data_IF_575141383281
#
_entry.id   IF_575141383281
#
_cell.length_a   1.000
_cell.length_b   1.000
_cell.length_c   1.000
_cell.angle_alpha   90.00
_cell.angle_beta   90.00
_cell.angle_gamma   90.00
#
_symmetry.space_group_name_H-M   'P 1'
#
loop_
_entity.id
_entity.type
_entity.pdbx_description
1 polymer ?
#
# COMPACT_ATOMS: atom_id res chain seq x y z
N UNK A 1 14.91 -11.76 6.80
CA UNK A 1 15.39 -12.35 5.94
C UNK A 1 14.56 -12.62 4.91
N UNK A 2 13.22 -12.94 4.80
CA UNK A 2 12.48 -13.21 3.70
C UNK A 2 11.42 -12.05 3.56
N UNK A 3 11.49 -10.83 3.82
CA UNK A 3 11.37 -9.46 3.54
C UNK A 3 10.29 -8.96 2.91
N UNK A 4 10.13 -9.49 1.24
CA UNK A 4 9.30 -9.03 0.26
C UNK A 4 7.71 -10.22 0.12
N UNK A 5 8.37 -11.05 0.53
CA UNK A 5 7.22 -12.72 0.30
C UNK A 5 6.35 -12.52 1.61
N UNK A 6 6.66 -12.33 3.10
CA UNK A 6 6.21 -12.08 3.61
C UNK A 6 4.73 -11.16 3.85
N UNK A 7 4.79 -9.64 3.18
CA UNK A 7 3.71 -8.69 2.93
C UNK A 7 2.41 -9.46 2.66
N UNK A 8 2.55 -10.82 1.96
CA UNK A 8 0.93 -11.56 1.67
C UNK A 8 0.52 -10.22 0.59
N UNK A 9 -1.10 -10.09 0.78
CA UNK A 9 -1.63 -9.43 -0.37
C UNK A 9 -1.26 -7.87 -0.12
N UNK A 10 -0.84 -7.17 0.95
CA UNK A 10 -0.74 -5.76 1.05
C UNK A 10 0.63 -5.41 -0.42
N UNK A 11 1.13 -6.47 -0.62
CA UNK A 11 2.43 -6.33 -1.84
C UNK A 11 1.61 -6.72 -2.91
N UNK A 12 1.11 -8.05 -3.14
CA UNK A 12 0.94 -8.47 -4.51
C UNK A 12 -0.12 -7.48 -5.01
N UNK A 13 -0.95 -6.73 -4.42
CA UNK A 13 -2.26 -5.69 -4.93
C UNK A 13 -1.75 -4.44 -4.61
N UNK A 14 -0.55 -3.81 -4.43
CA UNK A 14 -0.56 -2.68 -4.49
C UNK A 14 0.05 -2.29 -6.22
N UNK A 15 -0.86 -0.75 -6.35
CA UNK A 15 0.00 -0.49 -7.63
C UNK A 15 1.36 0.15 -7.68
N UNK A 16 1.78 1.35 -6.42
CA UNK A 16 2.86 1.52 -6.58
C UNK A 16 3.65 1.16 -5.04
N UNK A 17 5.04 0.61 -5.21
CA UNK A 17 5.91 0.16 -3.83
C UNK A 17 7.10 1.19 -3.85
N UNK A 18 6.96 2.15 -2.69
CA UNK A 18 8.09 2.59 -2.44
C UNK A 18 8.99 2.32 -1.53
N UNK A 19 10.25 2.12 -1.60
CA UNK A 19 11.39 1.52 -1.26
C UNK A 19 12.17 2.79 -0.83
N UNK A 20 12.25 3.32 0.97
CA UNK A 20 12.66 3.75 1.44
C UNK A 20 14.69 3.50 1.93
N UNK A 21 14.81 4.52 3.03
CA UNK A 21 16.15 3.87 3.21
C UNK A 21 17.41 2.84 2.50
N UNK A 22 16.99 3.36 1.09
CA UNK A 22 18.15 2.92 0.22
C UNK A 22 19.33 2.72 0.89
N UNK A 23 19.80 3.97 1.36
CA UNK A 23 21.10 4.68 1.81
C UNK A 23 22.19 3.47 2.71
N UNK A 24 21.13 3.08 2.88
CA UNK A 24 21.72 2.29 4.47
C UNK A 24 22.29 1.01 3.82
N UNK A 25 21.91 0.50 2.68
CA UNK A 25 22.46 -1.02 1.99
C UNK A 25 23.22 -0.83 0.83
N UNK A 26 23.71 -1.58 0.98
CA UNK A 26 24.65 -1.64 -0.91
C UNK A 26 23.72 -1.65 -1.54
N UNK A 27 24.09 -1.50 -3.12
CA UNK A 27 24.13 -1.31 -4.28
C UNK A 27 23.06 -2.73 -4.72
N UNK A 28 24.12 -3.61 -4.63
CA UNK A 28 23.04 -5.15 -4.80
C UNK A 28 22.18 -5.27 -3.97
N UNK A 29 22.30 -5.31 -2.52
CA UNK A 29 21.16 -5.54 -1.97
C UNK A 29 19.60 -4.42 -1.72
N UNK A 30 20.25 -3.62 -2.74
CA UNK A 30 18.95 -2.84 -3.02
C UNK A 30 18.33 -3.00 -4.51
N UNK A 31 19.12 -3.55 -5.58
CA UNK A 31 19.15 -3.99 -6.81
C UNK A 31 18.19 -6.04 -5.84
N UNK A 32 18.73 -6.66 -5.32
CA UNK A 32 18.28 -7.44 -4.77
C UNK A 32 16.80 -7.79 -4.26
N UNK A 33 16.56 -6.47 -3.51
CA UNK A 33 15.12 -6.06 -2.90
C UNK A 33 14.48 -6.11 -3.63
N UNK A 34 14.71 -4.79 -5.09
CA UNK A 34 13.67 -4.52 -5.88
C UNK A 34 13.29 -6.19 -6.76
N UNK A 35 14.28 -6.64 -7.18
CA UNK A 35 14.56 -7.59 -8.10
C UNK A 35 13.15 -8.84 -7.12
N UNK A 36 13.28 -8.66 -5.90
CA UNK A 36 12.27 -9.74 -4.93
C UNK A 36 10.76 -9.19 -4.83
N UNK A 37 10.84 -8.07 -4.97
CA UNK A 37 9.24 -7.17 -5.01
C UNK A 37 9.03 -7.21 -6.29
N UNK A 38 9.44 -7.47 -7.55
CA UNK A 38 9.35 -7.80 -8.34
C UNK A 38 8.71 -8.80 -8.67
N UNK A 39 9.29 -10.02 -8.18
CA UNK A 39 8.76 -11.40 -7.98
C UNK A 39 7.18 -11.68 -7.81
N UNK A 40 7.04 -10.84 -6.85
CA UNK A 40 6.17 -10.89 -5.90
C UNK A 40 4.81 -10.26 -6.84
N UNK A 41 5.18 -9.22 -7.17
CA UNK A 41 4.11 -8.11 -7.98
C UNK A 41 4.67 -8.04 -9.00
N UNK A 42 4.25 -8.28 -10.56
CA UNK A 42 5.54 -8.17 -11.27
C UNK A 42 4.74 -6.45 -11.88
N UNK A 43 3.59 -6.39 -11.50
CA UNK A 43 2.85 -5.39 -12.09
C UNK A 43 2.73 -4.17 -11.15
N UNK A 44 3.59 -3.87 -9.68
CA UNK A 44 3.50 -2.61 -9.50
C UNK A 44 4.57 -2.11 -9.48
N UNK A 45 4.67 -0.74 -9.77
CA UNK A 45 5.64 0.83 -10.03
C UNK A 45 6.99 0.84 -8.84
N UNK A 46 7.60 0.08 -9.05
CA UNK A 46 8.87 0.18 -7.99
C UNK A 46 9.35 1.75 -8.35
N UNK A 47 9.68 2.62 -6.86
CA UNK A 47 10.18 3.39 -6.64
C UNK A 47 11.29 3.69 -5.70
N UNK A 48 11.92 3.99 -5.56
CA UNK A 48 13.18 4.58 -4.83
C UNK A 48 13.01 5.35 -4.06
N UNK A 49 12.33 6.03 -3.18
CA UNK A 49 12.51 7.27 -2.10
C UNK A 49 13.26 7.48 -0.65
N UNK A 50 14.54 8.58 -0.75
CA UNK A 50 15.33 8.63 0.26
C UNK A 50 14.33 10.22 1.13
N UNK A 51 13.82 9.96 2.28
CA UNK A 51 12.70 11.14 3.09
C UNK A 51 13.64 11.66 3.07
N UNK A 52 15.21 11.79 3.89
CA UNK A 52 16.07 12.96 3.62
C UNK A 52 16.37 14.10 3.09
N UNK A 53 16.69 13.43 1.69
CA UNK A 53 17.46 14.11 0.59
C UNK A 53 15.85 14.35 -0.51
N UNK A 54 15.35 13.77 -0.46
CA UNK A 54 13.68 14.03 -1.64
C UNK A 54 13.70 13.17 -2.61
N UNK A 55 15.47 12.71 -2.86
CA UNK A 55 14.97 12.19 -4.09
C UNK A 55 14.11 10.80 -4.46
N UNK A 56 13.37 10.71 -5.72
CA UNK A 56 12.42 10.12 -5.68
C UNK A 56 10.96 10.69 -5.84
N UNK A 57 11.06 11.55 -4.80
CA UNK A 57 10.04 12.98 -4.21
C UNK A 57 8.91 13.03 -5.09
N UNK A 58 9.73 13.66 -6.30
CA UNK A 58 8.98 14.32 -7.36
C UNK A 58 8.41 13.18 -8.47
N UNK A 59 9.01 11.95 -8.79
CA UNK A 59 8.62 10.80 -9.17
C UNK A 59 7.36 10.41 -9.02
N UNK A 60 7.01 10.20 -7.74
CA UNK A 60 6.24 9.73 -7.01
C UNK A 60 5.20 10.30 -7.23
N UNK A 61 5.08 12.27 -6.97
CA UNK A 61 4.08 13.03 -6.80
C UNK A 61 3.43 13.17 -8.24
N UNK A 62 4.35 13.09 -9.11
CA UNK A 62 3.60 12.74 -10.90
C UNK A 62 2.47 11.84 -10.78
N UNK A 63 3.20 10.51 -10.25
CA UNK A 63 2.22 9.58 -10.23
C UNK A 63 0.63 9.82 -9.49
N UNK A 64 1.12 10.45 -8.37
CA UNK A 64 -0.18 10.87 -7.69
C UNK A 64 -1.45 11.27 -8.48
N UNK A 65 -0.42 12.24 -9.46
CA UNK A 65 -1.02 13.54 -10.01
C UNK A 65 -1.89 12.92 -10.98
N UNK A 66 -1.37 12.05 -11.15
CA UNK A 66 -2.05 10.89 -12.15
C UNK A 66 -3.02 10.21 -12.02
N UNK A 67 -3.39 10.21 -11.11
CA UNK A 67 -4.06 9.41 -10.33
C UNK A 67 -5.77 10.29 -10.51
N UNK A 68 -6.88 9.59 -10.50
CA UNK A 68 -8.25 10.45 -10.49
C UNK A 68 -8.48 10.68 -8.94
N UNK A 69 -9.23 11.60 -9.20
CA UNK A 69 -9.37 12.58 -8.31
C UNK A 69 -10.49 11.76 -7.14
N UNK A 70 -10.45 10.98 -5.83
CA UNK A 70 -11.98 10.41 -5.11
C UNK A 70 -12.84 11.58 -4.63
N UNK A 71 -13.98 12.20 -4.71
CA UNK A 71 -14.67 12.40 -4.26
C UNK A 71 -15.40 11.35 -3.06
N UNK A 72 -15.47 10.39 -2.99
CA UNK A 72 -16.05 9.59 -1.82
C UNK A 72 -15.95 8.12 -2.35
N UNK A 73 -15.09 7.36 -1.36
CA UNK A 73 -15.44 5.82 -1.29
C UNK A 73 -16.41 5.04 -1.09
N UNK A 74 -17.45 5.68 -1.16
CA UNK A 74 -18.96 4.91 -0.69
C UNK A 74 -19.34 4.04 -1.83
N UNK A 75 -19.82 2.98 -1.97
CA UNK A 75 -19.73 2.14 -2.65
C UNK A 75 -18.49 1.28 -3.45
N UNK A 76 -17.23 1.85 -3.17
CA UNK A 76 -16.12 1.21 -3.43
C UNK A 76 -15.63 -0.05 -2.97
N UNK A 77 -15.11 -1.02 -2.87
CA UNK A 77 -14.50 -2.11 -2.68
C UNK A 77 -13.12 -2.24 -1.87
N UNK A 78 -12.49 -2.51 -0.62
CA UNK A 78 -11.20 -2.65 -0.99
C UNK A 78 -10.57 -4.58 -1.57
N UNK A 79 -9.65 -4.18 -2.27
CA UNK A 79 -8.61 -5.10 -2.92
C UNK A 79 -8.21 -6.06 -2.28
N UNK A 80 -8.80 -6.71 -0.96
CA UNK A 80 -8.26 -7.77 -0.18
C UNK A 80 -9.14 -7.34 1.03
N UNK A 81 -9.31 -8.63 2.03
CA UNK A 81 -10.44 -8.27 3.28
C UNK A 81 -9.48 -7.84 4.46
N UNK A 82 -9.20 -7.22 5.33
CA UNK A 82 -8.13 -6.91 6.57
C UNK A 82 -8.21 -7.74 7.25
N UNK A 83 -6.73 -7.86 7.80
CA UNK A 83 -7.13 -8.77 8.96
C UNK A 83 -8.30 -8.23 10.03
N UNK A 84 -8.28 -9.79 10.66
CA UNK A 84 -9.31 -10.02 11.57
C UNK A 84 -8.91 -9.08 12.68
N UNK A 85 -9.67 -8.41 13.77
CA UNK A 85 -10.10 -7.39 14.61
C UNK A 85 -9.32 -6.21 14.72
N UNK A 86 -9.44 -5.71 13.69
CA UNK A 86 -8.92 -4.09 13.30
C UNK A 86 -10.00 -2.96 13.24
N UNK A 87 -11.06 -3.48 12.99
CA UNK A 87 -11.99 -2.65 12.75
C UNK A 87 -13.48 -3.41 12.51
N UNK A 88 -14.84 -2.40 12.32
CA UNK A 88 -16.26 -2.83 11.87
C UNK A 88 -16.34 -3.80 10.68
N UNK A 89 -14.90 -3.57 9.69
CA UNK A 89 -15.21 -4.31 8.09
C UNK A 89 -14.26 -5.81 8.91
N UNK A 90 -13.57 -5.54 9.81
CA UNK A 90 -12.60 -7.19 9.94
C UNK A 90 -13.33 -8.03 10.44
N UNK A 91 -14.48 -8.74 10.02
CA UNK A 91 -15.50 -10.09 9.63
C UNK A 91 -15.29 -10.73 8.43
N UNK A 92 -14.00 -9.73 7.25
CA UNK A 92 -14.32 -9.90 6.08
C UNK A 92 -15.01 -9.17 5.35
N UNK A 93 -15.24 -8.23 5.39
CA UNK A 93 -16.34 -7.39 4.40
C UNK A 93 -15.10 -6.34 4.15
N UNK A 94 -15.83 -5.91 2.44
CA UNK A 94 -14.79 -5.41 1.75
C UNK A 94 -15.54 -3.94 0.38
N UNK A 95 -16.95 -4.28 0.86
CA UNK A 95 -17.33 -3.10 0.63
C UNK A 95 -17.51 -2.04 1.84
N UNK A 96 -17.21 -0.52 1.01
CA UNK A 96 -17.29 0.58 1.89
C UNK A 96 -18.41 1.43 1.84
N UNK A 97 -18.62 1.55 2.89
CA UNK A 97 -20.71 2.33 3.38
C UNK A 97 -20.85 2.06 4.98
N UNK A 98 -22.06 2.58 5.10
CA UNK A 98 -22.32 2.49 6.53
C UNK A 98 -23.35 1.50 6.35
N UNK A 99 -24.31 1.01 5.61
CA UNK A 99 -25.07 -0.19 5.29
C UNK A 99 -23.79 -1.26 5.03
N UNK A 100 -22.83 -1.73 5.15
CA UNK A 100 -21.41 -2.57 5.53
C UNK A 100 -21.03 -2.62 6.67
N UNK A 101 -21.08 -1.69 7.61
CA UNK A 101 -20.38 -1.92 8.84
C UNK A 101 -21.41 -2.50 9.47
N UNK A 102 -20.55 -3.63 10.18
CA UNK A 102 -20.70 -4.53 11.34
C UNK A 102 -20.43 -3.97 13.08
N UNK A 103 -21.61 -4.45 13.83
CA UNK A 103 -20.51 -4.47 15.21
C UNK A 103 -20.59 -2.94 15.82
N UNK A 104 -20.29 -2.62 17.26
CA UNK A 104 -20.37 -1.49 17.46
C UNK A 104 -18.80 -0.49 16.78
N UNK A 105 -19.61 0.61 16.11
CA UNK A 105 -19.24 1.45 15.46
C UNK A 105 -18.72 2.65 16.35
N UNK A 106 -17.48 3.40 16.34
CA UNK A 106 -17.00 4.58 17.07
C UNK A 106 -16.78 5.80 15.91
N UNK A 107 -17.31 6.98 15.25
CA UNK A 107 -17.02 7.66 14.60
C UNK A 107 -16.39 8.46 15.72
N UNK A 108 -15.20 8.91 14.91
CA UNK A 108 -13.96 10.35 15.53
C UNK A 108 -15.75 11.30 15.63
N UNK A 109 -15.72 12.39 16.22
CA UNK A 109 -15.73 13.76 16.31
C UNK A 109 -15.28 14.60 15.57
N UNK A 110 -15.69 15.00 14.36
CA UNK A 110 -15.20 15.94 12.77
C UNK A 110 -15.56 17.31 13.72
#
# INVERSE_FOLDING_TARGET
>A
VNTPKKIGPMLKSADIVVITKGDIVSQAEREVFAAKVRMVNPKAVIIHVNGITGQGAFELATLFDSSNDIQTVKGSKLRFSMPSALCSYCLGETKIGEEHQMGNVRKMDV
#
